data_IF_005543260086
#
_entry.id   IF_005543260086
#
_cell.length_a   1.000
_cell.length_b   1.000
_cell.length_c   1.000
_cell.angle_alpha   90.00
_cell.angle_beta   90.00
_cell.angle_gamma   90.00
#
_symmetry.space_group_name_H-M   'P 1'
#
loop_
_entity.id
_entity.type
_entity.pdbx_description
1 polymer ?
#
# COMPACT_ATOMS: atom_id res chain seq x y z
N UNK A 1 -5.89 -5.06 -1.87
CA UNK A 1 -7.18 -5.93 -2.65
C UNK A 1 -7.95 -6.72 -1.06
N UNK A 2 -8.83 -5.92 -1.04
CA UNK A 2 -10.14 -7.28 -0.27
C UNK A 2 -11.15 -8.40 -0.86
N UNK A 3 -10.40 -8.28 -2.08
CA UNK A 3 -11.04 -9.22 -2.85
C UNK A 3 -10.64 -10.39 -3.09
N UNK A 4 -9.28 -10.73 -2.42
CA UNK A 4 -8.76 -11.87 -2.67
C UNK A 4 -8.81 -13.08 -2.15
N UNK A 5 -9.02 -14.53 -2.49
CA UNK A 5 -8.63 -14.68 -3.78
C UNK A 5 -9.55 -14.77 -4.51
N UNK A 6 -10.85 -14.50 -4.18
CA UNK A 6 -12.30 -14.61 -5.36
C UNK A 6 -12.80 -13.72 -4.71
N UNK A 7 -13.15 -12.55 -5.85
CA UNK A 7 -14.46 -11.55 -5.49
C UNK A 7 -15.40 -12.27 -4.62
N UNK A 8 -15.95 -13.58 -4.75
CA UNK A 8 -17.82 -13.76 -4.70
C UNK A 8 -17.51 -14.42 -3.17
N UNK A 9 -16.12 -14.97 -2.79
CA UNK A 9 -15.78 -15.33 -1.63
C UNK A 9 -14.17 -14.81 -0.70
N UNK A 10 -14.08 -13.69 -0.87
CA UNK A 10 -13.19 -13.34 -0.24
C UNK A 10 -12.92 -13.91 0.76
N UNK A 11 -11.14 -14.00 1.32
CA UNK A 11 -11.08 -14.66 2.34
C UNK A 11 -9.64 -13.85 3.32
N UNK A 12 -9.23 -12.98 2.42
CA UNK A 12 -8.49 -12.26 3.08
C UNK A 12 -8.66 -10.41 2.12
N UNK A 13 -7.84 -9.74 2.70
CA UNK A 13 -7.09 -8.27 2.39
C UNK A 13 -5.95 -8.45 1.66
N UNK A 14 -5.20 -8.78 0.53
CA UNK A 14 -3.73 -8.92 -0.06
C UNK A 14 -3.50 -7.21 0.06
N UNK A 15 -2.18 -7.11 1.05
CA UNK A 15 -1.41 -5.83 0.67
C UNK A 15 -0.53 -5.62 -0.09
N UNK A 16 -0.51 -5.15 -1.34
CA UNK A 16 0.14 -4.81 -2.36
C UNK A 16 1.57 -3.96 -2.42
N UNK A 17 1.49 -3.08 -1.24
CA UNK A 17 2.56 -1.89 -0.84
C UNK A 17 2.04 -1.59 0.18
N UNK A 18 3.38 -1.48 0.82
CA UNK A 18 3.36 -0.13 2.47
C UNK A 18 3.90 1.00 2.42
N UNK A 19 4.28 1.92 2.46
CA UNK A 19 4.88 2.89 2.26
C UNK A 19 4.88 4.26 3.38
N UNK A 20 6.22 4.71 3.85
CA UNK A 20 5.56 5.65 4.95
C UNK A 20 6.67 6.42 5.29
N UNK A 21 6.30 7.67 5.67
CA UNK A 21 7.26 8.61 6.13
C UNK A 21 7.96 9.54 4.83
N UNK A 22 6.78 9.68 3.75
CA UNK A 22 6.80 10.22 2.37
C UNK A 22 6.90 11.25 3.10
N UNK A 23 7.78 12.36 2.10
CA UNK A 23 7.73 13.98 2.90
C UNK A 23 6.33 14.62 2.33
N UNK A 24 5.73 15.47 3.57
CA UNK A 24 5.23 16.61 2.92
C UNK A 24 5.15 17.32 1.80
N UNK A 25 6.27 17.63 0.97
CA UNK A 25 6.15 18.16 -0.07
C UNK A 25 6.32 17.40 -1.38
N UNK A 26 6.05 16.14 -1.12
CA UNK A 26 6.21 15.75 -2.18
C UNK A 26 4.90 15.59 -3.09
N UNK A 27 5.35 15.85 -4.09
CA UNK A 27 4.07 16.16 -5.49
C UNK A 27 3.41 14.88 -6.26
N UNK A 28 4.31 13.51 -5.67
CA UNK A 28 3.77 12.72 -6.24
C UNK A 28 5.06 11.73 -6.57
N UNK A 29 4.34 10.53 -6.53
CA UNK A 29 5.59 9.29 -6.93
C UNK A 29 5.35 8.93 -8.89
N UNK A 30 6.22 8.81 -9.24
CA UNK A 30 6.15 8.46 -11.15
C UNK A 30 6.04 7.32 -11.19
N UNK A 31 5.29 7.07 -11.80
CA UNK A 31 4.70 5.67 -12.69
C UNK A 31 5.94 4.82 -12.67
N UNK A 32 5.85 3.66 -11.86
CA UNK A 32 6.76 3.01 -12.07
C UNK A 32 7.76 3.24 -11.50
N UNK A 33 7.64 3.98 -10.39
CA UNK A 33 9.37 4.18 -9.81
C UNK A 33 10.01 3.23 -9.03
N UNK A 34 10.89 3.29 -9.39
CA UNK A 34 12.39 2.36 -8.69
C UNK A 34 12.22 2.40 -7.18
N UNK A 35 12.63 1.69 -6.28
CA UNK A 35 12.81 1.60 -4.70
C UNK A 35 13.87 2.86 -4.51
N UNK A 36 15.01 2.87 -5.36
CA UNK A 36 15.96 3.89 -5.07
C UNK A 36 15.69 5.31 -5.72
N UNK A 37 14.20 5.31 -6.64
CA UNK A 37 14.08 6.72 -6.38
C UNK A 37 13.09 7.00 -5.72
N UNK A 38 12.83 6.43 -4.51
CA UNK A 38 11.81 7.10 -3.54
C UNK A 38 12.44 7.99 -3.16
N UNK A 39 11.44 9.64 -2.49
CA UNK A 39 11.76 10.35 -1.72
C UNK A 39 12.70 10.02 -0.18
N UNK A 40 13.84 10.98 -0.10
CA UNK A 40 14.79 10.24 0.96
C UNK A 40 13.77 10.42 2.41
N UNK A 41 13.95 9.58 2.79
CA UNK A 41 13.36 9.47 4.61
C UNK A 41 12.14 8.22 4.42
N UNK A 42 11.87 7.67 3.27
CA UNK A 42 10.95 7.22 2.65
C UNK A 42 10.98 5.79 2.85
N UNK A 43 10.18 5.01 3.98
CA UNK A 43 10.34 3.79 4.11
C UNK A 43 9.43 2.70 3.83
N UNK A 44 9.80 1.63 3.14
CA UNK A 44 8.94 0.40 2.58
C UNK A 44 8.46 -0.48 3.58
N UNK A 45 7.62 -0.75 3.63
CA UNK A 45 6.97 -1.95 4.45
C UNK A 45 6.79 -2.79 3.90
N UNK A 46 6.61 -4.52 4.62
CA UNK A 46 6.54 -5.69 4.50
C UNK A 46 4.77 -5.87 3.50
N UNK A 47 4.78 -6.51 1.86
CA UNK A 47 3.37 -6.44 1.59
C UNK A 47 3.08 -8.56 2.02
N UNK A 48 2.36 -8.85 1.12
CA UNK A 48 1.91 -9.95 1.54
C UNK A 48 2.57 -10.88 0.81
N UNK A 49 3.26 -10.48 -0.15
CA UNK A 49 4.48 -11.41 -1.04
C UNK A 49 5.74 -11.53 0.33
N UNK A 50 5.32 -10.95 1.47
CA UNK A 50 6.60 -11.27 2.56
C UNK A 50 8.05 -10.46 2.42
N UNK A 51 7.97 -9.50 1.34
CA UNK A 51 9.02 -8.66 0.52
C UNK A 51 8.97 -6.70 0.98
N UNK A 52 9.69 -5.99 0.87
CA UNK A 52 9.66 -4.76 0.55
C UNK A 52 9.19 -4.71 -0.97
N UNK A 53 8.44 -3.53 -0.98
CA UNK A 53 8.19 -2.70 -2.60
C UNK A 53 6.60 -3.01 -3.14
N UNK A 54 6.25 -2.63 -4.18
CA UNK A 54 5.08 -2.43 -5.04
C UNK A 54 5.22 -3.84 -5.77
N UNK A 55 4.12 -5.06 -5.46
CA UNK A 55 3.45 -5.86 -5.73
C UNK A 55 2.58 -5.12 -6.86
N UNK A 56 1.93 -5.71 -8.38
CA UNK A 56 1.32 -5.53 -9.23
C UNK A 56 0.34 -5.86 -9.03
N UNK A 57 -1.47 -5.40 -9.44
CA UNK A 57 -2.28 -6.33 -9.29
C UNK A 57 -1.88 -7.84 -10.50
N UNK A 58 -2.26 -8.80 -9.61
CA UNK A 58 -2.23 -10.19 -10.30
C UNK A 58 -3.67 -11.42 -9.59
N UNK A 59 -4.56 -10.91 -9.47
CA UNK A 59 -5.86 -11.61 -8.97
C UNK A 59 -5.93 -12.82 -10.27
N UNK A 60 -5.85 -14.30 -9.45
CA UNK A 60 -6.26 -15.84 -9.88
C UNK A 60 -7.89 -15.97 -10.35
N UNK A 61 -8.55 -15.31 -9.77
CA UNK A 61 -10.22 -15.27 -10.18
C UNK A 61 -10.64 -14.04 -9.97
N UNK A 62 -11.38 -13.73 -11.24
CA UNK A 62 -12.69 -12.27 -11.05
C UNK A 62 -11.58 -11.03 -11.59
N UNK A 63 -12.41 -9.87 -11.57
CA UNK A 63 -12.22 -8.58 -11.28
C UNK A 63 -12.26 -8.43 -9.45
N UNK A 64 -10.71 -7.73 -9.59
CA UNK A 64 -10.50 -7.16 -7.98
C UNK A 64 -10.62 -6.20 -7.71
N UNK A 65 -10.98 -5.44 -6.29
CA UNK A 65 -10.60 -4.10 -6.30
C UNK A 65 -9.40 -3.59 -5.64
N UNK A 66 -8.78 -2.32 -5.98
CA UNK A 66 -7.58 -2.36 -5.38
C UNK A 66 -7.77 -0.72 -5.00
N UNK A 67 -7.48 -0.96 -3.61
CA UNK A 67 -7.51 0.44 -3.03
C UNK A 67 -6.09 0.52 -2.43
N UNK A 68 -5.98 2.36 -3.28
CA UNK A 68 -5.20 3.01 -2.76
C UNK A 68 -5.03 4.21 -1.81
N UNK A 69 -4.72 4.13 -0.50
CA UNK A 69 -5.05 4.59 0.50
C UNK A 69 -3.72 5.61 0.74
N UNK A 70 -3.90 6.97 0.96
CA UNK A 70 -3.51 8.00 1.82
C UNK A 70 -3.48 8.66 3.00
N UNK A 71 -2.54 8.12 3.62
CA UNK A 71 -2.69 9.13 5.01
C UNK A 71 -1.86 10.36 5.19
N UNK A 72 -2.02 11.39 5.59
CA UNK A 72 -1.72 12.72 6.30
C UNK A 72 -1.61 12.66 7.67
N UNK A 73 -0.66 12.56 8.17
CA UNK A 73 -0.17 12.22 9.61
C UNK A 73 0.74 13.42 10.34
N UNK A 74 0.28 13.78 11.44
CA UNK A 74 0.95 14.74 11.94
C UNK A 74 2.24 14.40 12.92
N UNK A 75 2.35 13.31 12.91
CA UNK A 75 4.26 12.61 13.37
C UNK A 75 4.89 12.27 12.14
N UNK A 76 6.15 11.75 12.51
CA UNK A 76 6.97 11.05 11.77
C UNK A 76 6.83 9.59 12.50
N UNK A 77 6.72 8.30 11.47
CA UNK A 77 6.57 7.14 11.86
C UNK A 77 7.81 6.54 11.92
N UNK A 78 8.46 6.69 13.23
CA UNK A 78 10.10 6.34 13.57
C UNK A 78 10.03 5.71 13.93
N UNK A 79 11.11 4.61 13.84
CA UNK A 79 11.76 3.14 14.17
C UNK A 79 10.84 2.14 13.67
N UNK A 80 10.31 2.17 12.12
CA UNK A 80 9.70 0.86 12.13
C UNK A 80 11.11 0.62 11.08
N UNK A 81 11.15 -0.49 11.09
CA UNK A 81 11.61 -1.35 10.00
C UNK A 81 11.08 -2.49 9.41
N UNK A 82 10.72 -2.41 8.37
CA UNK A 82 10.38 -2.93 7.20
C UNK A 82 8.84 -3.32 7.75
N UNK A 83 7.66 -2.45 8.19
CA UNK A 83 6.90 -2.55 8.52
C UNK A 83 6.08 -3.47 7.90
N UNK A 84 4.66 -4.29 8.53
CA UNK A 84 3.62 -4.54 7.96
C UNK A 84 2.49 -3.54 7.95
N UNK A 85 1.51 -3.89 7.42
CA UNK A 85 -0.18 -2.53 7.43
C UNK A 85 -0.44 -2.74 8.37
N UNK A 86 -0.46 -3.88 9.51
CA UNK A 86 -1.02 -4.07 10.66
C UNK A 86 -0.05 -2.91 11.73
N UNK A 87 1.02 -2.72 11.78
CA UNK A 87 1.40 -2.34 12.64
C UNK A 87 2.37 -0.63 11.87
N UNK A 88 2.00 -0.16 10.29
CA UNK A 88 1.78 0.73 10.39
C UNK A 88 0.53 1.54 10.94
N UNK A 89 -0.68 1.33 10.71
CA UNK A 89 -2.34 1.23 10.93
C UNK A 89 -2.14 1.59 12.74
N UNK A 90 -1.12 0.58 13.35
CA UNK A 90 -1.17 0.75 14.72
C UNK A 90 -0.78 1.96 15.27
N UNK A 91 0.54 2.51 14.41
CA UNK A 91 1.49 3.27 14.34
C UNK A 91 0.34 4.33 14.69
N UNK A 92 0.00 4.67 13.16
CA UNK A 92 -1.24 5.66 12.77
C UNK A 92 -2.29 6.29 14.01
N UNK A 93 -2.78 5.74 14.57
CA UNK A 93 -3.55 5.18 15.41
C UNK A 93 -3.32 6.94 16.34
N UNK A 94 -4.37 7.37 16.28
CA UNK A 94 -4.75 8.98 16.99
C UNK A 94 -4.00 10.38 15.87
N UNK A 95 -2.92 10.04 15.11
CA UNK A 95 -1.92 10.98 14.10
C UNK A 95 -2.35 11.12 12.88
N UNK A 96 -4.01 11.00 12.31
CA UNK A 96 -4.23 10.93 11.38
C UNK A 96 -5.00 12.16 11.31
N UNK A 97 -3.97 13.67 10.36
CA UNK A 97 -4.80 14.48 9.93
C UNK A 97 -6.16 14.54 9.10
N UNK A 98 -5.81 13.87 7.81
CA UNK A 98 -6.68 13.70 6.48
C UNK A 98 -5.95 12.24 5.88
N UNK A 99 -6.97 11.66 5.16
CA UNK A 99 -7.01 10.80 4.23
C UNK A 99 -7.71 10.81 3.14
N UNK A 100 -7.18 10.32 1.99
CA UNK A 100 -7.69 10.42 0.33
C UNK A 100 -7.85 8.77 0.03
N UNK A 101 -8.58 8.52 -0.92
CA UNK A 101 -8.37 6.75 -1.34
C UNK A 101 -8.69 6.89 -2.89
N UNK A 102 -7.90 6.02 -3.51
CA UNK A 102 -8.33 5.74 -4.90
C UNK A 102 -8.60 4.67 -5.26
N UNK A 103 -10.31 3.81 -6.05
CA UNK A 103 -10.27 2.78 -5.43
C UNK A 103 -10.08 2.12 -7.91
N UNK A 104 -8.83 1.35 -7.95
CA UNK A 104 -8.48 1.03 -9.03
C UNK A 104 -9.73 -0.61 -9.16
N UNK A 105 -10.09 -0.97 -10.57
CA UNK A 105 -10.12 -2.99 -10.57
C UNK A 105 -9.15 -3.19 -12.03
N UNK A 106 -9.55 -4.43 -11.54
CA UNK A 106 -8.06 -5.35 -12.55
C UNK A 106 -9.04 -6.57 -12.64
N UNK A 107 -9.01 -7.48 -14.02
CA UNK A 107 -9.15 -8.56 -13.95
C UNK A 107 -7.95 -9.12 -14.88
N UNK A 108 -7.47 -10.40 -14.39
CA UNK A 108 -6.14 -10.81 -15.80
C UNK A 108 -7.44 -11.45 -16.56
N UNK A 109 -6.70 -10.99 -18.03
CA UNK A 109 -7.55 -11.76 -19.04
C UNK A 109 -6.40 -12.32 -19.98
N UNK A 110 -5.17 -12.63 -19.58
CA UNK A 110 -4.67 -13.71 -20.25
C UNK A 110 -5.01 -15.17 -19.98
N UNK A 111 -4.69 -16.06 -20.61
CA UNK A 111 -4.73 -17.47 -20.91
C UNK A 111 -3.25 -18.21 -19.97
#
# INVERSE_FOLDING_TARGET
DPDAPDPRAPKMTWVHWVLVNLPVDAAGLAEGIAPAALPAGTVEGLNDWKRTGYGGPCPPIGRHRYFHKLYALDVMLDGLKRPTKAQVEAAMQGHVLAHAELVGRYEKTGR
#
